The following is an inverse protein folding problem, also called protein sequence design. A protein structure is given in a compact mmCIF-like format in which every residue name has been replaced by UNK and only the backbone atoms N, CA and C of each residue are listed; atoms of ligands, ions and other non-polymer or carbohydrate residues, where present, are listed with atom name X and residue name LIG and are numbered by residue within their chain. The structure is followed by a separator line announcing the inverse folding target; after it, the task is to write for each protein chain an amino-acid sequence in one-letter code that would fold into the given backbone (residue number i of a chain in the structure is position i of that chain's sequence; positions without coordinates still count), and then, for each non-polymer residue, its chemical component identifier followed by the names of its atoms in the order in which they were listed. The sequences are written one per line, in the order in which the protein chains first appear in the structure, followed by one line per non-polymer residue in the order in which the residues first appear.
data_IF_527908447910
#
_entry.id   IF_527908447910
#
_cell.length_a   1.000
_cell.length_b   1.000
_cell.length_c   1.000
_cell.angle_alpha   90.00
_cell.angle_beta   90.00
_cell.angle_gamma   90.00
#
_symmetry.space_group_name_H-M   'P 1'
#
loop_
_entity.id
_entity.type
_entity.pdbx_description
1 polymer ?
#
# COMPACT_ATOMS: atom_id res chain seq x y z
N UNK A 1 -7.17 -3.28 -27.85
CA UNK A 1 -8.19 -3.14 -26.93
C UNK A 1 -7.90 -4.74 -25.96
N UNK A 2 -7.47 -3.89 -24.43
CA UNK A 2 -6.81 -5.05 -23.48
C UNK A 2 -8.26 -5.59 -23.06
N UNK A 3 -8.30 -6.87 -22.76
CA UNK A 3 -9.53 -7.52 -22.52
C UNK A 3 -9.77 -7.34 -21.05
N UNK A 4 -11.10 -7.02 -20.47
CA UNK A 4 -11.43 -6.70 -19.42
C UNK A 4 -10.74 -7.71 -17.92
N UNK A 5 -10.79 -8.83 -18.07
CA UNK A 5 -10.01 -10.08 -17.58
C UNK A 5 -8.71 -9.91 -17.55
N UNK A 6 -7.79 -9.16 -17.89
CA UNK A 6 -6.67 -8.65 -17.91
C UNK A 6 -6.68 -7.21 -17.19
N UNK A 7 -7.36 -6.92 -16.70
CA UNK A 7 -7.04 -5.62 -15.44
C UNK A 7 -7.70 -5.89 -14.31
N UNK A 8 -7.75 -6.58 -13.99
CA UNK A 8 -8.02 -7.17 -12.92
C UNK A 8 -7.04 -7.45 -11.73
N UNK A 9 -5.68 -7.81 -12.30
CA UNK A 9 -4.73 -7.82 -11.47
C UNK A 9 -4.60 -7.72 -10.49
N UNK A 10 -4.67 -5.94 -10.00
CA UNK A 10 -4.16 -5.04 -8.90
C UNK A 10 -5.44 -4.66 -8.15
N UNK A 11 -5.16 -4.15 -6.98
CA UNK A 11 -6.40 -2.96 -6.43
C UNK A 11 -6.81 -2.05 -6.71
N UNK A 12 -5.68 -1.43 -7.45
CA UNK A 12 -5.57 -0.58 -8.62
C UNK A 12 -6.92 -0.35 -9.60
N UNK A 13 -6.68 -1.39 -10.31
CA UNK A 13 -7.34 -1.68 -10.96
C UNK A 13 -8.97 -2.49 -11.08
N UNK A 14 -9.04 -3.35 -9.96
CA UNK A 14 -10.50 -2.76 -9.34
C UNK A 14 -10.96 -2.02 -9.04
N UNK A 15 -10.24 -0.82 -8.19
CA UNK A 15 -10.93 0.70 -8.25
C UNK A 15 -10.89 1.64 -9.48
N UNK A 16 -10.73 1.30 -10.78
CA UNK A 16 -11.25 1.83 -11.88
C UNK A 16 -12.60 1.16 -12.31
N UNK A 17 -12.57 -0.27 -12.01
CA UNK A 17 -13.81 -1.19 -12.20
C UNK A 17 -15.43 -0.42 -11.50
N UNK A 18 -14.89 -0.27 -9.88
CA UNK A 18 -15.93 -0.25 -8.76
C UNK A 18 -15.33 0.45 -8.02
N UNK A 19 -15.09 1.80 -8.24
CA UNK A 19 -14.73 2.86 -7.39
C UNK A 19 -15.42 3.33 -6.02
N UNK A 20 -16.79 2.44 -5.71
CA UNK A 20 -17.71 2.85 -4.96
C UNK A 20 -17.46 2.05 -3.70
N UNK A 21 -16.91 0.72 -3.90
CA UNK A 21 -16.53 0.48 -2.81
C UNK A 21 -14.97 0.29 -1.60
N UNK A 22 -14.25 0.99 -2.58
CA UNK A 22 -13.42 2.01 -2.21
C UNK A 22 -13.25 3.28 -1.81
N UNK A 23 -14.44 3.87 -1.78
CA UNK A 23 -14.68 5.27 -0.93
C UNK A 23 -15.33 5.13 0.76
N UNK A 24 -16.70 3.73 -0.15
CA UNK A 24 -17.17 3.75 1.36
C UNK A 24 -15.86 2.27 2.07
N UNK A 25 -14.97 1.40 2.21
CA UNK A 25 -14.37 1.40 2.94
C UNK A 25 -12.76 2.32 3.26
N UNK A 26 -12.27 2.98 2.39
CA UNK A 26 -11.31 3.72 2.86
C UNK A 26 -11.75 4.79 3.60
N UNK A 27 -12.66 5.50 2.63
CA UNK A 27 -12.99 7.14 3.21
C UNK A 27 -14.18 6.93 4.21
N UNK A 28 -15.64 6.59 4.35
CA UNK A 28 -16.38 6.02 5.35
C UNK A 28 -15.45 5.26 6.10
N UNK A 29 -15.35 4.07 6.36
CA UNK A 29 -14.68 3.40 6.60
C UNK A 29 -13.54 4.07 7.66
N UNK A 30 -12.89 4.73 7.20
CA UNK A 30 -11.62 5.63 7.99
C UNK A 30 -12.92 6.75 9.11
N UNK A 31 -13.46 7.41 8.39
CA UNK A 31 -14.68 8.44 9.14
C UNK A 31 -15.12 7.66 10.61
N UNK A 32 -15.88 6.25 10.16
CA UNK A 32 -16.66 5.37 11.36
C UNK A 32 -15.32 5.00 12.37
N UNK A 33 -14.17 4.59 12.19
CA UNK A 33 -13.31 4.43 13.29
C UNK A 33 -12.69 5.65 13.72
N UNK A 34 -12.53 6.88 12.88
CA UNK A 34 -11.85 8.11 14.10
C UNK A 34 -12.96 8.48 14.62
N UNK A 35 -14.18 8.68 14.58
CA UNK A 35 -15.38 8.60 15.69
C UNK A 35 -15.60 8.11 16.46
N UNK A 36 -15.25 6.83 16.56
CA UNK A 36 -15.46 5.81 17.71
C UNK A 36 -13.93 5.78 18.20
N UNK A 37 -12.76 5.98 17.59
CA UNK A 37 -11.34 6.25 18.45
C UNK A 37 -11.28 7.13 18.86
N UNK A 38 -12.04 8.66 18.35
CA UNK A 38 -11.75 9.90 19.41
C UNK A 38 -12.50 9.66 20.81
N UNK A 39 -13.70 8.77 20.71
CA UNK A 39 -14.16 8.79 22.09
C UNK A 39 -13.44 7.73 22.87
N UNK A 40 -12.90 6.30 22.44
CA UNK A 40 -12.29 5.64 23.14
C UNK A 40 -10.58 6.01 23.70
N UNK A 41 -9.73 7.18 22.88
CA UNK A 41 -8.79 8.00 23.11
C UNK A 41 -8.70 9.06 23.98
N UNK A 42 -9.90 9.67 24.32
CA UNK A 42 -10.54 10.19 25.66
C UNK A 42 -10.71 9.50 27.03
N UNK A 43 -10.57 8.23 27.04
CA UNK A 43 -10.76 7.39 28.14
C UNK A 43 -9.52 6.50 28.49
N UNK A 44 -8.61 6.15 27.49
CA UNK A 44 -7.65 5.46 27.74
C UNK A 44 -6.65 5.37 27.03
N UNK A 45 -5.02 5.58 27.64
CA UNK A 45 -4.17 5.66 27.12
C UNK A 45 -3.78 4.66 25.70
N UNK A 46 -4.16 5.49 24.50
CA UNK A 46 -3.84 4.30 23.46
C UNK A 46 -3.26 5.54 21.79
N UNK A 47 -3.29 4.38 20.77
CA UNK A 47 -2.50 4.98 19.79
C UNK A 47 -2.80 4.47 18.88
N UNK A 48 -3.08 5.05 18.15
CA UNK A 48 -3.69 4.38 16.22
C UNK A 48 -2.48 4.83 15.38
N UNK A 49 -1.84 3.68 14.62
CA UNK A 49 -0.95 3.45 13.66
C UNK A 49 -1.67 3.70 12.57
N UNK A 50 -2.17 4.72 11.09
CA UNK A 50 -3.11 4.59 10.25
C UNK A 50 -2.01 4.32 8.93
N UNK A 51 -2.19 3.05 8.58
CA UNK A 51 -1.42 2.13 7.40
C UNK A 51 -1.91 2.46 6.16
N UNK A 52 -1.12 3.59 5.44
CA UNK A 52 -1.38 3.84 4.28
C UNK A 52 -0.73 3.07 3.14
N UNK A 53 -0.05 3.88 1.67
CA UNK A 53 0.46 3.06 0.85
C UNK A 53 1.33 4.35 -0.29
N UNK A 54 2.37 4.45 -0.53
CA UNK A 54 3.04 5.11 -1.08
C UNK A 54 2.82 5.57 -2.36
N UNK A 55 1.19 5.14 -3.05
CA UNK A 55 0.42 5.30 -4.04
C UNK A 55 -0.18 6.28 -4.19
N UNK A 56 -0.38 7.10 -2.92
CA UNK A 56 -0.54 8.28 -2.49
C UNK A 56 -0.26 9.77 -3.06
N UNK A 57 1.36 9.31 -3.78
CA UNK A 57 2.52 10.22 -4.19
C UNK A 57 2.17 10.48 -5.44
N UNK A 58 1.63 9.24 -6.34
CA UNK A 58 1.25 9.40 -7.61
C UNK A 58 2.53 8.48 -7.92
N UNK A 59 2.87 8.84 -9.56
CA UNK A 59 3.84 8.36 -10.56
C UNK A 59 4.94 9.19 -10.15
N UNK A 60 6.19 8.67 -9.36
CA UNK A 60 7.26 9.76 -8.99
C UNK A 60 8.79 9.02 -10.35
N UNK A 61 8.54 9.92 -11.10
CA UNK A 61 9.03 9.53 -12.46
C UNK A 61 10.45 9.47 -12.11
N UNK A 62 11.21 10.57 -11.02
CA UNK A 62 12.33 10.53 -10.71
C UNK A 62 12.89 10.74 -9.01
N UNK A 63 13.68 10.62 -8.77
CA UNK A 63 14.20 10.43 -7.31
C UNK A 63 13.14 9.51 -6.24
N UNK A 64 12.78 10.25 -5.56
CA UNK A 64 12.09 9.33 -4.54
C UNK A 64 11.01 10.84 -3.59
N UNK A 65 9.72 10.21 -3.43
CA UNK A 65 8.67 10.60 -1.96
C UNK A 65 9.42 10.76 -0.54
N UNK A 66 9.51 11.70 -0.26
CA UNK A 66 10.16 11.87 1.60
C UNK A 66 8.46 12.30 1.85
N UNK A 67 8.17 12.00 3.26
CA UNK A 67 6.53 12.41 3.78
C UNK A 67 6.28 14.19 3.82
N UNK A 68 7.02 14.92 2.93
CA UNK A 68 7.12 16.29 2.62
C UNK A 68 6.15 16.07 1.10
N UNK A 69 6.55 14.99 0.71
CA UNK A 69 6.31 15.00 -0.96
C UNK A 69 4.45 15.56 -1.24
N UNK A 70 3.97 16.53 -1.94
CA UNK A 70 2.86 16.13 -2.50
C UNK A 70 2.24 15.11 -2.84
N UNK A 71 1.21 14.49 -2.22
CA UNK A 71 -0.14 13.72 -2.61
C UNK A 71 -0.80 14.17 -4.01
N UNK A 72 0.02 13.05 -5.02
CA UNK A 72 -1.15 13.18 -6.55
C UNK A 72 -1.32 11.76 -6.86
N UNK A 73 -2.39 11.24 -6.09
CA UNK A 73 -3.02 9.98 -6.56
C UNK A 73 -3.64 9.34 -7.72
N UNK A 74 -3.20 8.51 -8.65
CA UNK A 74 -3.33 8.54 -9.77
C UNK A 74 -4.71 7.40 -10.05
N UNK A 75 -5.02 7.11 -9.14
CA UNK A 75 -6.20 6.05 -9.29
C UNK A 75 -7.26 6.46 -8.43
N UNK A 76 -8.56 5.83 -8.38
CA UNK A 76 -9.54 5.83 -7.64
C UNK A 76 -9.09 5.40 -5.72
N UNK A 77 -8.07 4.06 -6.32
CA UNK A 77 -7.96 3.63 -5.22
C UNK A 77 -6.54 4.57 -4.13
N UNK A 78 -5.56 4.82 -4.81
CA UNK A 78 -4.85 5.68 -4.51
C UNK A 78 -5.54 6.87 -3.79
N UNK A 79 -6.60 7.92 -4.23
CA UNK A 79 -7.30 8.82 -4.16
C UNK A 79 -8.00 8.79 -2.53
N UNK A 80 -8.80 7.72 -2.95
CA UNK A 80 -9.69 7.10 -1.54
C UNK A 80 -8.26 7.11 -0.22
N UNK A 81 -7.45 6.34 -0.58
CA UNK A 81 -6.04 6.15 0.48
C UNK A 81 -5.64 7.55 0.87
N UNK A 82 -5.12 8.85 -0.28
CA UNK A 82 -5.28 9.91 0.29
C UNK A 82 -6.11 10.57 1.36
N UNK A 83 -7.43 10.44 0.49
CA UNK A 83 -8.44 10.85 1.39
C UNK A 83 -8.45 10.30 2.69
N UNK A 84 -8.30 9.14 3.71
CA UNK A 84 -8.38 8.60 4.32
C UNK A 84 -7.10 9.39 5.45
N UNK A 85 -5.93 9.40 4.60
CA UNK A 85 -4.75 10.05 5.68
C UNK A 85 -4.99 11.72 5.84
N UNK A 86 -5.69 12.34 4.74
CA UNK A 86 -6.27 13.68 4.78
C UNK A 86 -7.25 13.57 6.29
N UNK A 87 -8.26 12.69 6.32
CA UNK A 87 -9.10 12.78 7.41
C UNK A 87 -8.51 12.27 8.44
N UNK A 88 -7.64 11.30 8.66
CA UNK A 88 -6.38 11.03 9.82
C UNK A 88 -5.68 12.28 10.11
N UNK A 89 -5.23 13.24 9.27
CA UNK A 89 -4.60 13.69 9.89
C UNK A 89 -5.10 15.16 10.43
N UNK A 90 -7.02 15.39 9.67
CA UNK A 90 -7.53 16.78 10.49
C UNK A 90 -7.63 16.33 11.56
N UNK A 91 -8.29 14.86 12.05
CA UNK A 91 -8.67 14.57 13.49
C UNK A 91 -7.08 14.83 14.26
N UNK A 92 -6.22 14.38 13.76
CA UNK A 92 -4.66 14.86 14.57
C UNK A 92 -5.03 16.24 15.62
N UNK A 93 -5.45 17.37 14.22
CA UNK A 93 -4.73 18.33 14.12
C UNK A 93 -6.17 19.30 15.24
N UNK A 94 -7.53 18.47 14.99
CA UNK A 94 -8.55 18.92 15.45
C UNK A 94 -9.22 18.74 17.03
N UNK A 95 -9.03 17.68 16.99
CA UNK A 95 -9.71 16.75 18.28
C UNK A 95 -7.95 15.83 18.75
N UNK A 96 -6.88 16.29 18.48
CA UNK A 96 -6.32 15.98 19.37
C UNK A 96 -5.60 14.48 19.58
N UNK A 97 -6.51 13.55 18.27
CA UNK A 97 -6.37 12.46 18.67
C UNK A 97 -4.71 11.46 18.76
N UNK A 98 -4.24 10.50 19.93
CA UNK A 98 -3.19 10.10 19.05
C UNK A 98 -2.61 9.09 18.57
N UNK A 99 -2.62 9.89 16.77
CA UNK A 99 -2.72 8.93 15.56
C UNK A 99 -1.15 9.33 14.83
N UNK A 100 -0.99 8.37 14.08
CA UNK A 100 0.26 8.32 13.51
C UNK A 100 -0.47 7.93 12.08
N UNK A 101 0.49 8.26 10.90
CA UNK A 101 0.91 7.02 9.71
C UNK A 101 1.24 6.91 9.12
N UNK A 102 1.66 5.92 8.22
CA UNK A 102 2.08 5.19 7.52
C UNK A 102 2.23 5.05 5.87
N UNK A 103 3.07 5.30 5.21
CA UNK A 103 2.74 4.73 3.89
C UNK A 103 3.87 3.97 3.25
N UNK A 104 3.28 2.98 3.11
CA UNK A 104 4.44 1.62 2.47
C UNK A 104 4.05 1.39 1.25
N UNK A 105 5.64 1.04 1.13
CA UNK A 105 5.51 0.41 -0.15
C UNK A 105 5.13 -0.93 -0.73
N UNK A 106 5.10 -1.50 -1.90
CA UNK A 106 4.66 -2.69 -2.33
C UNK A 106 5.13 -3.86 -1.34
N UNK A 107 3.91 -4.56 -0.47
CA UNK A 107 4.68 -5.55 0.10
C UNK A 107 4.61 -7.09 -0.56
N UNK A 108 5.01 -7.98 -0.17
CA UNK A 108 5.58 -9.31 -0.59
C UNK A 108 5.87 -10.28 0.03
N UNK A 109 5.24 -11.48 0.80
CA UNK A 109 5.64 -12.82 1.33
C UNK A 109 4.42 -13.85 1.83
N UNK A 110 4.92 -14.59 2.26
CA UNK A 110 3.91 -15.44 2.79
C UNK A 110 2.54 -14.81 3.31
N UNK A 111 1.15 -15.86 2.80
CA UNK A 111 0.04 -15.72 2.79
C UNK A 111 -0.40 -14.53 1.81
N UNK A 112 -0.22 -13.90 1.05
CA UNK A 112 -0.29 -12.77 0.18
C UNK A 112 -1.24 -13.34 -0.47
N UNK A 113 -1.86 -12.48 -0.78
CA UNK A 113 -3.39 -12.69 -1.55
C UNK A 113 -2.82 -12.87 -3.19
N UNK A 114 -3.47 -14.56 -3.55
CA UNK A 114 -2.82 -15.30 -4.76
C UNK A 114 -2.58 -14.45 -5.96
N UNK A 115 -4.12 -13.38 -6.21
CA UNK A 115 -4.00 -12.15 -7.46
C UNK A 115 -2.40 -11.33 -7.58
N UNK A 116 -1.99 -11.75 -6.19
CA UNK A 116 -0.85 -10.63 -6.13
C UNK A 116 0.45 -10.75 -7.16
N UNK A 117 1.20 -10.04 -8.35
CA UNK A 117 1.73 -10.46 -8.64
C UNK A 117 2.69 -11.74 -8.56
N UNK A 118 3.51 -11.41 -7.20
CA UNK A 118 4.69 -12.58 -6.76
C UNK A 118 3.99 -13.87 -6.14
N UNK A 119 3.37 -13.79 -5.64
CA UNK A 119 1.87 -15.25 -5.93
C UNK A 119 1.47 -15.70 -6.96
N UNK A 120 0.97 -15.13 -7.92
CA UNK A 120 0.94 -15.40 -9.07
C UNK A 120 2.05 -15.69 -9.96
N UNK A 121 2.85 -15.21 -10.12
CA UNK A 121 4.50 -15.83 -10.59
C UNK A 121 4.77 -17.28 -10.05
N UNK A 122 4.61 -17.28 -8.88
CA UNK A 122 5.64 -18.50 -8.25
C UNK A 122 4.27 -19.50 -8.23
N UNK A 123 2.86 -19.52 -8.02
CA UNK A 123 2.03 -20.28 -8.71
C UNK A 123 2.57 -20.86 -10.37
N UNK A 124 2.69 -20.02 -10.79
CA UNK A 124 2.58 -20.37 -12.34
C UNK A 124 3.89 -21.19 -13.28
N UNK A 125 5.04 -20.58 -12.26
CA UNK A 125 6.32 -21.30 -12.13
C UNK A 125 6.25 -22.98 -11.62
N UNK A 126 5.55 -23.13 -10.75
CA UNK A 126 5.67 -24.14 -9.75
C UNK A 126 4.72 -25.47 -10.80
N UNK A 127 3.56 -24.57 -11.41
CA UNK A 127 2.69 -25.36 -12.82
C UNK A 127 2.84 -25.27 -14.02
N UNK A 128 4.23 -25.15 -14.26
CA UNK A 128 4.60 -24.86 -15.34
C UNK A 128 3.45 -24.24 -16.32
N UNK A 129 3.10 -23.05 -15.99
CA UNK A 129 2.01 -22.17 -16.72
C UNK A 129 3.13 -20.82 -17.15
N UNK A 130 2.09 -20.51 -18.42
CA UNK A 130 2.71 -19.17 -18.68
C UNK A 130 2.61 -17.86 -17.90
N UNK A 131 3.75 -17.30 -17.55
CA UNK A 131 4.12 -16.19 -16.40
C UNK A 131 3.29 -14.54 -17.70
N UNK A 132 2.65 -14.36 -16.26
CA UNK A 132 1.97 -13.19 -17.21
C UNK A 132 2.57 -11.88 -16.56
N UNK A 133 3.42 -11.05 -17.78
CA UNK A 133 3.92 -10.06 -18.09
C UNK A 133 3.04 -9.15 -18.34
N UNK A 134 2.89 -8.16 -17.66
CA UNK A 134 1.81 -6.79 -18.30
C UNK A 134 2.54 -5.84 -19.09
N UNK A 135 2.32 -5.42 -20.31
CA UNK A 135 2.76 -4.37 -20.98
C UNK A 135 4.14 -5.66 -21.11
N UNK A 136 4.77 -4.21 -21.14
CA UNK A 136 6.52 -4.93 -21.79
C UNK A 136 7.56 -5.19 -20.16
N UNK A 137 6.61 -4.91 -19.11
CA UNK A 137 6.97 -5.66 -18.08
C UNK A 137 8.06 -4.63 -17.58
N UNK A 138 8.18 -3.18 -17.62
CA UNK A 138 8.99 -2.14 -17.22
C UNK A 138 8.38 -1.22 -16.05
N UNK A 139 7.34 -1.70 -15.87
CA UNK A 139 6.59 -0.95 -14.66
C UNK A 139 7.55 -1.65 -13.26
N UNK A 140 8.04 -0.31 -12.81
CA UNK A 140 9.20 -0.47 -11.56
C UNK A 140 8.24 -0.26 -9.89
N UNK A 141 8.84 -0.58 -9.14
CA UNK A 141 8.09 -1.04 -7.74
C UNK A 141 8.82 -1.30 -6.79
N UNK A 142 9.03 -0.64 -5.73
CA UNK A 142 9.68 -1.02 -4.54
C UNK A 142 8.91 -1.87 -3.67
N UNK A 143 10.11 -3.13 -3.53
CA UNK A 143 9.55 -4.55 -2.86
C UNK A 143 9.87 -4.57 -1.42
N UNK A 144 9.30 -4.68 -0.60
CA UNK A 144 9.06 -4.92 0.67
C UNK A 144 8.49 -6.34 1.43
N UNK A 145 10.01 -6.65 2.29
CA UNK A 145 9.28 -8.35 3.00
C UNK A 145 8.18 -7.98 4.30
N UNK A 146 7.24 -8.26 3.97
CA UNK A 146 6.09 -8.29 5.07
C UNK A 146 6.52 -8.32 6.02
N UNK A 147 7.39 -8.75 6.90
CA UNK A 147 7.93 -9.17 8.23
C UNK A 147 8.75 -7.86 8.51
N UNK A 148 9.55 -6.90 8.01
CA UNK A 148 9.99 -6.22 7.23
C UNK A 148 9.14 -4.64 7.77
N UNK A 149 7.96 -4.91 6.84
CA UNK A 149 6.86 -3.88 7.48
C UNK A 149 6.18 -3.83 8.53
N UNK A 150 6.08 -5.66 9.04
CA UNK A 150 5.42 -5.38 11.07
C UNK A 150 6.33 -4.84 11.63
N UNK A 151 7.46 -5.10 11.04
CA UNK A 151 8.61 -4.51 12.43
C UNK A 151 8.75 -3.14 12.32
N UNK A 152 9.16 -2.43 11.58
CA UNK A 152 8.64 -1.16 11.10
C UNK A 152 7.60 -0.05 11.28
N UNK A 153 6.07 -0.83 10.95
CA UNK A 153 4.99 -0.79 12.33
C UNK A 153 5.21 -0.58 13.58
N UNK A 154 6.18 -1.51 14.00
CA UNK A 154 6.17 -1.66 15.47
C UNK A 154 6.70 -0.74 16.17
N UNK A 155 7.89 -0.27 15.56
CA UNK A 155 8.69 0.58 15.63
C UNK A 155 8.42 1.98 15.73
N UNK A 156 6.99 2.78 14.78
CA UNK A 156 6.55 3.18 14.63
C UNK A 156 5.63 4.09 15.58
N UNK A 157 4.70 2.62 15.82
CA UNK A 157 3.73 2.74 17.33
C UNK A 157 4.45 2.88 18.67
N UNK A 158 5.80 2.44 18.54
CA UNK A 158 6.33 2.25 20.22
C UNK A 158 7.45 3.91 19.87
N UNK A 159 7.77 4.23 18.95
CA UNK A 159 8.74 5.20 18.95
C UNK A 159 7.84 6.14 18.32
N UNK A 160 6.74 6.31 17.79
CA UNK A 160 6.71 7.31 16.27
C UNK A 160 5.73 8.25 17.20
N UNK A 161 6.08 9.86 16.09
CA UNK A 161 5.76 10.88 16.91
C UNK A 161 3.74 11.37 16.38
N UNK A 162 3.58 11.53 17.63
CA UNK A 162 2.30 11.64 17.06
C UNK A 162 2.18 12.99 16.02
N UNK A 163 1.07 12.91 15.40
CA UNK A 163 1.20 13.34 13.94
C UNK A 163 2.02 13.43 12.88
N UNK A 164 2.80 12.81 13.01
CA UNK A 164 3.79 12.36 11.69
C UNK A 164 3.68 11.43 10.80
N UNK A 165 3.81 11.41 9.62
CA UNK A 165 4.53 10.89 8.57
C UNK A 165 5.41 10.13 8.79
N UNK A 166 5.27 8.41 8.22
CA UNK A 166 6.60 7.60 8.14
C UNK A 166 6.08 6.63 7.15
N UNK A 167 7.21 6.86 5.86
CA UNK A 167 7.34 6.26 4.55
C UNK A 167 8.65 5.19 4.99
N UNK A 168 7.40 3.34 4.80
CA UNK A 168 8.10 2.68 5.01
C UNK A 168 8.69 2.13 3.01
N UNK A 169 9.76 1.57 3.17
CA UNK A 169 10.38 1.46 2.28
C UNK A 169 11.38 0.41 2.27
N UNK A 170 12.03 -0.82 0.98
CA UNK A 170 13.13 -1.32 1.32
C UNK A 170 14.97 -0.17 0.60
N UNK A 171 14.23 0.44 -0.40
CA UNK A 171 14.97 1.48 -1.20
C UNK A 171 15.48 0.66 -2.44
N UNK A 172 14.63 -0.62 -2.82
CA UNK A 172 14.92 -1.38 -3.72
C UNK A 172 14.07 -1.54 -4.69
N UNK A 173 13.99 -0.87 -5.74
CA UNK A 173 13.06 -0.80 -6.88
C UNK A 173 13.34 -1.81 -7.75
N UNK A 174 12.49 -3.19 -8.33
CA UNK A 174 12.56 -3.99 -9.22
C UNK A 174 11.57 -3.65 -10.14
N UNK A 175 11.63 -3.45 -11.61
CA UNK A 175 10.74 -4.13 -12.73
C UNK A 175 9.67 -5.53 -12.91
N UNK A 176 8.71 -5.66 -12.99
CA UNK A 176 8.25 -6.89 -12.83
C UNK A 176 9.02 -7.87 -13.79
N UNK A 177 9.81 -7.69 -14.63
CA UNK A 177 10.90 -8.35 -15.63
C UNK A 177 11.61 -9.34 -14.62
N UNK A 178 12.58 -7.97 -14.37
CA UNK A 178 13.47 -8.53 -12.66
C UNK A 178 13.08 -9.67 -11.71
N UNK A 179 11.95 -9.02 -11.01
CA UNK A 179 11.33 -9.97 -10.54
C UNK A 179 10.62 -11.23 -10.57
N UNK A 180 10.65 -11.40 -11.61
CA UNK A 180 9.91 -12.67 -12.80
C UNK A 180 11.67 -13.26 -13.01
N UNK A 181 12.47 -13.12 -13.47
CA UNK A 181 13.85 -13.42 -13.70
C UNK A 181 14.60 -13.74 -12.14
N UNK A 182 13.98 -13.19 -11.09
CA UNK A 182 14.79 -13.75 -9.84
C UNK A 182 13.89 -15.07 -9.60
N UNK A 183 12.52 -14.81 -9.66
CA UNK A 183 11.60 -16.41 -9.14
C UNK A 183 12.40 -17.62 -9.87
N UNK A 184 12.47 -16.89 -10.90
CA UNK A 184 12.59 -18.05 -12.21
C UNK A 184 13.96 -18.74 -11.86
N UNK A 185 15.31 -17.90 -11.35
CA UNK A 185 16.13 -18.07 -11.26
C UNK A 185 16.36 -19.33 -9.63
N UNK A 186 15.47 -18.62 -8.59
CA UNK A 186 15.39 -19.31 -7.36
C UNK A 186 14.43 -20.86 -7.54
N UNK A 187 14.05 -20.74 -8.46
CA UNK A 187 13.07 -22.39 -8.47
C UNK A 187 14.09 -22.79 -9.32
N UNK A 188 15.17 -23.21 -10.41
CA UNK A 188 15.94 -23.91 -10.63
C UNK A 188 17.11 -24.25 -10.01
N UNK A 189 17.46 -23.83 -8.71
CA UNK A 189 17.79 -24.64 -7.80
C UNK A 189 16.80 -25.24 -6.52
#
# INVERSE_FOLDING_TARGET
VRSRRQRQMCIRDRSIDGPKNFINSNVLGTFNLLEAFKIFSSKYNSKLVHVSTDEVYGDVLKGRSDENFSYKPSSPYAASKAASDHLVYSYIRTYKIPALISNCSNNYGPKQHPEKLIPKLIYNIINNKELPIYGRGKNSREWLHVKDHCMALLKVFEKGKIGEFYNIGSNKNLNNIQITKALLKIAKN
#
